data_IF_857046991831
#
_entry.id   IF_857046991831
#
_cell.length_a   1.000
_cell.length_b   1.000
_cell.length_c   1.000
_cell.angle_alpha   90.00
_cell.angle_beta   90.00
_cell.angle_gamma   90.00
#
_symmetry.space_group_name_H-M   'P 1'
#
loop_
_entity.id
_entity.type
_entity.pdbx_description
1 polymer ?
#
# COMPACT_ATOMS: atom_id res chain seq x y z
N UNK A 1 76.32 -4.84 24.02
CA UNK A 1 75.50 -3.81 23.51
C UNK A 1 74.62 -4.09 22.60
N UNK A 2 72.70 -4.07 22.50
CA UNK A 2 72.22 -2.91 22.39
C UNK A 2 72.42 -2.99 20.49
N UNK A 3 71.15 -3.82 20.33
CA UNK A 3 69.57 -3.59 20.16
C UNK A 3 68.91 -2.99 18.58
N UNK A 4 68.10 -3.32 18.68
CA UNK A 4 66.96 -2.29 16.89
C UNK A 4 67.70 -2.49 15.60
N UNK A 5 67.17 -2.39 14.50
CA UNK A 5 66.24 -3.06 14.05
C UNK A 5 65.34 -2.70 12.32
N UNK A 6 65.51 -3.74 11.59
CA UNK A 6 64.70 -3.59 10.48
C UNK A 6 63.78 -4.40 9.56
N UNK A 7 62.91 -4.89 10.82
CA UNK A 7 61.54 -5.71 10.19
C UNK A 7 60.89 -4.71 9.30
N UNK A 8 61.73 -4.93 8.20
CA UNK A 8 60.49 -4.02 7.13
C UNK A 8 60.43 -5.29 5.62
N UNK A 9 59.16 -5.73 5.75
CA UNK A 9 58.85 -5.95 4.33
C UNK A 9 58.92 -7.53 3.97
N UNK A 10 57.79 -7.87 4.58
CA UNK A 10 57.04 -9.00 4.23
C UNK A 10 55.61 -9.26 4.38
N UNK A 11 55.20 -8.25 3.76
CA UNK A 11 52.77 -8.29 4.14
C UNK A 11 52.83 -9.02 2.65
N UNK A 12 52.96 -9.79 2.73
CA UNK A 12 51.98 -10.45 1.48
C UNK A 12 51.00 -9.58 1.19
N UNK A 13 50.44 -9.03 0.46
CA UNK A 13 49.61 -8.46 0.01
C UNK A 13 47.91 -9.48 -0.11
N UNK A 14 46.73 -9.01 0.34
CA UNK A 14 45.88 -9.98 0.45
C UNK A 14 45.19 -9.76 -0.86
N UNK A 15 45.25 -11.29 -1.33
CA UNK A 15 44.68 -11.28 -2.65
C UNK A 15 42.74 -11.41 -2.47
N UNK A 16 42.65 -9.92 -2.63
CA UNK A 16 40.93 -9.64 -3.01
C UNK A 16 40.62 -10.41 -4.72
N UNK A 17 39.68 -11.02 -4.31
CA UNK A 17 39.76 -11.63 -5.82
C UNK A 17 38.81 -10.28 -6.27
N UNK A 18 39.12 -9.79 -7.78
CA UNK A 18 38.56 -8.23 -8.18
C UNK A 18 37.61 -8.86 -9.04
N UNK A 19 36.74 -8.19 -8.95
CA UNK A 19 35.22 -8.95 -9.76
C UNK A 19 34.50 -9.87 -9.28
N UNK A 20 34.34 -10.39 -7.91
CA UNK A 20 32.80 -10.97 -8.21
C UNK A 20 32.08 -10.02 -8.77
N UNK A 21 31.32 -9.91 -9.50
CA UNK A 21 30.54 -9.31 -10.61
C UNK A 21 29.24 -9.24 -8.98
N UNK A 22 28.80 -8.39 -8.41
CA UNK A 22 27.76 -7.80 -7.22
C UNK A 22 26.45 -8.54 -8.25
N UNK A 23 26.29 -9.96 -7.98
CA UNK A 23 25.13 -10.18 -8.32
C UNK A 23 23.61 -8.95 -8.03
N UNK A 24 22.78 -8.58 -8.14
CA UNK A 24 21.71 -7.56 -7.65
C UNK A 24 20.99 -8.20 -7.04
N UNK A 25 21.55 -8.62 -5.70
CA UNK A 25 20.74 -9.37 -4.61
C UNK A 25 19.24 -8.27 -4.19
N UNK A 26 18.60 -8.10 -5.00
CA UNK A 26 17.76 -7.59 -4.94
C UNK A 26 16.54 -8.32 -5.08
N UNK A 27 15.80 -8.86 -3.94
CA UNK A 27 15.19 -9.49 -3.81
C UNK A 27 13.85 -9.52 -4.57
N UNK A 28 13.66 -10.86 -5.53
CA UNK A 28 12.83 -10.90 -6.52
C UNK A 28 12.13 -12.26 -6.42
N UNK A 29 10.57 -12.20 -6.46
CA UNK A 29 10.25 -13.59 -6.41
C UNK A 29 9.51 -14.22 -8.11
N UNK A 30 10.07 -15.29 -8.30
CA UNK A 30 10.32 -15.82 -9.73
C UNK A 30 8.60 -15.99 -9.66
N UNK A 31 7.34 -15.84 -10.69
CA UNK A 31 6.21 -16.26 -11.03
C UNK A 31 6.20 -16.51 -12.24
N UNK A 32 5.24 -17.69 -12.12
CA UNK A 32 4.67 -18.15 -13.48
C UNK A 32 3.54 -17.70 -14.00
N UNK A 33 3.62 -17.72 -14.99
CA UNK A 33 2.11 -17.83 -16.19
C UNK A 33 0.69 -17.75 -15.31
N UNK A 34 0.33 -18.97 -14.91
CA UNK A 34 -0.71 -19.11 -13.93
C UNK A 34 -0.30 -18.67 -12.75
N UNK A 35 0.25 -18.56 -12.05
CA UNK A 35 0.02 -17.58 -10.95
C UNK A 35 -0.38 -15.76 -10.74
N UNK A 36 -0.04 -15.38 -11.95
CA UNK A 36 0.22 -14.24 -12.85
C UNK A 36 -1.25 -14.08 -12.95
N UNK A 37 -1.62 -15.16 -13.97
CA UNK A 37 -3.22 -14.58 -14.21
C UNK A 37 -3.81 -15.08 -13.01
N UNK A 38 -3.73 -15.71 -12.03
CA UNK A 38 -4.87 -15.79 -10.88
C UNK A 38 -4.40 -14.87 -9.76
N UNK A 39 -3.76 -14.31 -9.67
CA UNK A 39 -2.99 -12.49 -9.15
C UNK A 39 -3.73 -11.38 -9.72
N UNK A 40 -4.01 -11.47 -11.36
CA UNK A 40 -4.99 -10.49 -11.73
C UNK A 40 -5.84 -10.48 -11.45
N UNK A 41 -6.43 -12.10 -11.33
CA UNK A 41 -8.11 -12.23 -11.30
C UNK A 41 -8.42 -11.90 -9.64
N UNK A 42 -7.66 -11.76 -8.62
CA UNK A 42 -7.90 -11.55 -7.16
C UNK A 42 -8.11 -10.01 -7.30
N UNK A 43 -6.85 -9.14 -7.59
CA UNK A 43 -7.47 -8.11 -7.54
C UNK A 43 -8.65 -7.70 -8.87
N UNK A 44 -8.88 -8.23 -9.76
CA UNK A 44 -10.48 -7.37 -10.67
C UNK A 44 -11.28 -8.33 -9.49
N UNK A 45 -11.07 -9.02 -8.87
CA UNK A 45 -12.79 -9.58 -8.06
C UNK A 45 -12.73 -8.77 -6.79
N UNK A 46 -11.30 -8.07 -6.30
CA UNK A 46 -11.29 -7.27 -5.05
C UNK A 46 -11.71 -5.92 -5.28
N UNK A 47 -11.40 -5.03 -6.46
CA UNK A 47 -12.18 -3.88 -7.27
C UNK A 47 -13.55 -3.67 -7.14
N UNK A 48 -13.78 -5.26 -7.61
CA UNK A 48 -15.57 -5.59 -7.96
C UNK A 48 -16.43 -5.29 -6.34
N UNK A 49 -15.64 -6.07 -5.55
CA UNK A 49 -16.58 -6.44 -4.08
C UNK A 49 -16.15 -5.47 -3.38
N UNK A 50 -15.20 -4.62 -3.09
CA UNK A 50 -15.10 -3.91 -2.23
C UNK A 50 -16.28 -2.83 -2.20
N UNK A 51 -16.61 -2.47 -3.12
CA UNK A 51 -17.95 -1.31 -3.40
C UNK A 51 -19.05 -1.94 -2.97
N UNK A 52 -19.15 -2.88 -3.46
CA UNK A 52 -20.87 -3.34 -2.89
C UNK A 52 -20.64 -4.17 -1.67
N UNK A 53 -19.33 -4.13 -0.73
CA UNK A 53 -19.50 -4.46 1.20
C UNK A 53 -19.82 -3.65 1.40
N UNK A 54 -18.71 -2.19 0.90
CA UNK A 54 -19.53 -0.69 1.60
C UNK A 54 -20.47 -0.37 1.66
N UNK A 55 -21.22 -0.48 0.22
CA UNK A 55 -22.69 0.11 -0.32
C UNK A 55 -23.59 -0.79 0.80
N UNK A 56 -23.70 -2.21 1.13
CA UNK A 56 -24.52 -3.39 1.57
C UNK A 56 -23.36 -4.22 2.15
N UNK A 57 -23.53 -4.23 3.71
CA UNK A 57 -22.59 -5.45 4.00
C UNK A 57 -23.57 -6.57 4.61
N UNK A 58 -24.20 -7.28 3.23
CA UNK A 58 -25.07 -8.72 3.32
C UNK A 58 -23.77 -9.94 3.38
N UNK A 59 -24.90 -10.62 4.44
CA UNK A 59 -23.91 -12.06 4.46
C UNK A 59 -23.37 -12.43 3.61
N UNK A 60 -24.06 -12.22 2.29
CA UNK A 60 -23.48 -12.68 0.59
C UNK A 60 -21.91 -11.74 0.43
N UNK A 61 -22.20 -10.48 0.63
CA UNK A 61 -21.03 -9.56 0.01
C UNK A 61 -19.83 -10.04 1.18
N UNK A 62 -20.28 -10.42 2.15
CA UNK A 62 -19.09 -10.74 3.43
C UNK A 62 -18.26 -11.96 3.09
N UNK A 63 -19.37 -13.05 2.32
CA UNK A 63 -18.56 -14.18 2.37
C UNK A 63 -17.91 -13.87 0.67
N UNK A 64 -18.34 -13.62 -0.21
CA UNK A 64 -17.33 -13.23 -1.23
C UNK A 64 -15.88 -12.41 -1.29
N UNK A 65 -16.17 -11.36 -0.27
CA UNK A 65 -14.75 -10.73 -0.09
C UNK A 65 -14.30 -11.84 0.89
N UNK A 66 -14.56 -12.52 1.91
CA UNK A 66 -13.96 -14.28 2.73
C UNK A 66 -13.27 -14.67 1.53
N UNK A 67 -13.71 -14.99 0.27
CA UNK A 67 -13.92 -16.27 -0.28
C UNK A 67 -12.31 -15.67 -1.41
N UNK A 68 -12.68 -14.20 -1.87
CA UNK A 68 -11.79 -13.81 -2.61
C UNK A 68 -10.23 -13.42 -1.75
N UNK A 69 -10.39 -13.19 -0.53
CA UNK A 69 -9.15 -13.93 0.78
C UNK A 69 -8.13 -15.03 0.94
N UNK A 70 -8.90 -15.68 0.97
CA UNK A 70 -8.36 -16.94 0.77
C UNK A 70 -8.40 -17.50 -0.41
N UNK A 71 -8.28 -17.15 -1.48
CA UNK A 71 -8.16 -17.30 -2.60
C UNK A 71 -6.70 -16.75 -2.51
N UNK A 72 -6.50 -15.11 -2.31
CA UNK A 72 -5.20 -15.23 -2.27
C UNK A 72 -4.46 -15.36 -0.91
N UNK A 73 -4.70 -15.93 -0.02
CA UNK A 73 -3.96 -16.86 1.17
C UNK A 73 -2.99 -17.99 0.35
N UNK A 74 -3.97 -18.66 -0.43
CA UNK A 74 -3.74 -20.03 -1.55
C UNK A 74 -3.04 -19.36 -2.58
N UNK A 75 -2.40 -17.97 -3.03
CA UNK A 75 -1.76 -17.38 -4.19
C UNK A 75 -0.48 -17.24 -2.89
N UNK A 76 -0.55 -17.14 -2.22
CA UNK A 76 0.92 -16.37 -1.07
C UNK A 76 1.10 -17.54 -0.81
N UNK A 77 0.70 -18.49 -0.43
CA UNK A 77 1.46 -19.70 -0.02
C UNK A 77 2.03 -20.31 -1.35
N UNK A 78 1.54 -20.27 -2.53
CA UNK A 78 1.87 -20.64 -3.73
C UNK A 78 3.63 -19.90 -4.16
N UNK A 79 3.93 -19.00 -3.87
CA UNK A 79 5.19 -18.05 -4.36
C UNK A 79 6.26 -18.31 -3.60
N UNK A 80 6.98 -18.64 -4.28
CA UNK A 80 8.25 -18.71 -4.02
C UNK A 80 9.10 -17.57 -3.09
N UNK A 81 8.66 -17.37 -1.95
CA UNK A 81 9.06 -15.59 -1.24
C UNK A 81 9.61 -16.20 0.27
N UNK A 82 10.12 -15.84 0.44
CA UNK A 82 10.44 -15.76 2.18
C UNK A 82 9.12 -16.08 3.03
N UNK A 83 9.54 -16.86 4.20
CA UNK A 83 8.44 -17.41 5.32
C UNK A 83 7.83 -16.06 5.78
N UNK A 84 9.16 -15.08 6.30
CA UNK A 84 8.41 -13.37 6.63
C UNK A 84 7.55 -13.21 5.65
N UNK A 85 7.45 -12.61 4.48
CA UNK A 85 6.99 -12.32 3.55
C UNK A 85 5.58 -13.18 3.47
N UNK A 86 5.62 -14.30 3.22
CA UNK A 86 4.01 -15.25 3.26
C UNK A 86 3.89 -14.71 4.85
N UNK A 87 4.26 -14.80 6.01
CA UNK A 87 3.97 -15.00 7.57
C UNK A 87 2.69 -13.55 7.40
N UNK A 88 3.79 -12.16 6.87
CA UNK A 88 2.79 -11.03 6.90
C UNK A 88 1.92 -10.85 6.51
N UNK A 89 1.85 -11.42 4.75
CA UNK A 89 0.62 -11.43 3.92
C UNK A 89 -0.54 -11.94 4.33
N UNK A 90 -0.65 -13.22 5.34
CA UNK A 90 -1.12 -14.43 5.52
C UNK A 90 -1.91 -13.60 6.80
N UNK A 91 -1.20 -12.82 7.66
CA UNK A 91 -1.35 -12.80 8.94
C UNK A 91 -2.55 -10.94 8.88
N UNK A 92 -2.41 -10.52 7.73
CA UNK A 92 -3.09 -9.13 7.25
C UNK A 92 -4.92 -10.02 6.61
N UNK A 93 -4.26 -11.03 5.75
CA UNK A 93 -5.83 -11.81 5.54
C UNK A 93 -6.17 -12.21 6.73
N UNK A 94 -5.69 -12.90 7.42
CA UNK A 94 -6.72 -13.63 9.13
C UNK A 94 -6.77 -12.54 9.52
N UNK A 95 -6.41 -10.95 9.85
CA UNK A 95 -7.07 -9.92 10.95
C UNK A 95 -8.16 -9.36 9.75
N UNK A 96 -7.94 -9.43 8.64
CA UNK A 96 -9.25 -8.75 7.69
C UNK A 96 -10.56 -9.76 8.22
N UNK A 97 -10.13 -11.07 7.65
CA UNK A 97 -11.32 -12.52 8.17
C UNK A 97 -11.39 -12.14 9.04
N UNK A 98 -11.19 -12.21 10.37
CA UNK A 98 -11.50 -11.74 11.85
C UNK A 98 -12.43 -10.93 12.17
N UNK A 99 -12.11 -9.69 11.25
CA UNK A 99 -12.86 -8.33 11.57
C UNK A 99 -14.33 -8.79 10.39
N UNK A 100 -14.20 -9.03 9.74
CA UNK A 100 -15.18 -9.55 8.34
C UNK A 100 -16.39 -10.24 9.52
N UNK A 101 -16.16 -11.30 9.95
CA UNK A 101 -16.86 -12.27 10.90
C UNK A 101 -17.68 -11.70 11.97
N UNK A 102 -17.02 -10.46 12.35
CA UNK A 102 -17.34 -10.19 13.53
C UNK A 102 -18.99 -9.50 13.18
N UNK A 103 -20.17 -10.07 14.32
CA UNK A 103 -21.33 -9.85 13.79
C UNK A 103 -21.61 -8.11 14.04
N UNK A 104 -21.18 -7.16 14.10
CA UNK A 104 -21.61 -6.08 13.43
C UNK A 104 -20.47 -5.57 12.62
N UNK A 105 -20.77 -5.22 11.61
CA UNK A 105 -20.00 -4.62 10.61
C UNK A 105 -19.33 -3.55 10.64
N UNK A 106 -17.42 -3.58 10.85
CA UNK A 106 -16.97 -2.11 11.46
C UNK A 106 -16.49 -1.54 10.57
N UNK A 107 -16.80 -0.64 9.51
CA UNK A 107 -16.39 -0.41 8.53
C UNK A 107 -14.85 0.08 8.51
N UNK A 108 -14.98 1.02 9.62
CA UNK A 108 -13.49 1.72 9.60
C UNK A 108 -12.29 0.90 9.70
N UNK A 109 -12.34 -0.39 10.66
CA UNK A 109 -11.69 -1.18 10.68
C UNK A 109 -11.35 -2.27 9.50
N UNK A 110 -12.11 -2.67 8.83
CA UNK A 110 -12.55 -3.06 7.38
C UNK A 110 -11.33 -1.61 5.99
N UNK A 111 -11.70 -1.19 6.14
CA UNK A 111 -11.10 0.16 5.77
C UNK A 111 -9.59 0.08 5.88
N UNK A 112 -9.52 0.05 6.63
CA UNK A 112 -7.63 0.09 7.68
C UNK A 112 -7.02 -1.10 6.80
N UNK A 113 -7.79 -2.02 7.40
CA UNK A 113 -6.67 -3.73 7.06
C UNK A 113 -6.77 -3.98 5.37
N UNK A 114 -8.02 -3.38 4.93
CA UNK A 114 -7.91 -3.24 3.17
C UNK A 114 -6.30 -2.40 2.92
N UNK A 115 -5.97 -1.38 3.49
CA UNK A 115 -5.42 -0.24 2.81
C UNK A 115 -3.96 -1.16 3.49
N UNK A 116 -3.84 -1.52 4.70
CA UNK A 116 -2.73 -2.64 4.63
C UNK A 116 -2.71 -3.91 3.91
N UNK A 117 -3.55 -4.48 3.50
CA UNK A 117 -3.29 -5.49 2.23
C UNK A 117 -3.09 -4.82 1.09
N UNK A 118 -3.71 -3.88 0.29
CA UNK A 118 -2.96 -3.16 -0.75
C UNK A 118 -1.80 -2.77 -0.63
N UNK A 119 -1.29 -2.26 0.21
CA UNK A 119 0.21 -1.74 0.39
C UNK A 119 1.27 -2.95 0.20
N UNK A 120 0.51 -4.13 0.95
CA UNK A 120 1.56 -5.41 0.80
C UNK A 120 1.22 -5.93 -0.42
N UNK A 121 0.10 -5.82 -0.98
CA UNK A 121 0.12 -6.41 -3.01
C UNK A 121 0.54 -5.69 -3.26
N UNK A 122 0.94 -4.17 -3.26
CA UNK A 122 2.15 -3.35 -4.21
C UNK A 122 3.21 -3.87 -3.88
N UNK A 123 4.02 -3.87 -2.40
CA UNK A 123 4.93 -4.61 -2.31
C UNK A 123 5.36 -5.61 -3.17
N UNK A 124 4.65 -6.42 -2.95
CA UNK A 124 5.06 -8.04 -3.37
C UNK A 124 4.72 -8.21 -4.88
N UNK A 125 4.42 -6.75 -5.85
CA UNK A 125 4.41 -7.16 -7.01
C UNK A 125 5.53 -6.15 -7.34
N UNK A 126 6.30 -5.23 -6.61
CA UNK A 126 7.64 -4.91 -7.22
C UNK A 126 8.71 -5.97 -6.83
N UNK A 127 8.42 -7.47 -6.23
CA UNK A 127 9.69 -8.19 -6.26
C UNK A 127 9.28 -8.81 -7.15
N UNK A 128 8.00 -9.28 -7.84
CA UNK A 128 7.67 -10.22 -8.86
C UNK A 128 9.07 -9.99 -10.00
N UNK A 129 9.48 -11.04 -10.36
CA UNK A 129 10.40 -11.11 -11.68
C UNK A 129 9.88 -11.19 -13.34
N UNK A 130 9.34 -9.81 -13.36
CA UNK A 130 8.22 -9.82 -14.70
C UNK A 130 9.14 -8.85 -15.33
N UNK A 131 8.50 -8.63 -16.67
CA UNK A 131 8.95 -7.47 -17.44
C UNK A 131 8.26 -6.49 -17.66
N UNK A 132 8.82 -5.57 -17.96
CA UNK A 132 7.96 -3.79 -17.63
C UNK A 132 6.70 -3.68 -17.70
N UNK A 133 6.41 -4.08 -19.26
CA UNK A 133 4.78 -4.17 -19.58
C UNK A 133 3.84 -4.87 -18.40
N UNK A 134 4.24 -5.97 -18.14
CA UNK A 134 3.64 -7.24 -16.97
C UNK A 134 3.52 -6.30 -15.99
N UNK A 135 4.29 -5.62 -15.34
CA UNK A 135 4.80 -5.01 -13.96
C UNK A 135 3.18 -3.95 -14.33
N UNK A 136 3.41 -2.54 -15.30
CA UNK A 136 2.81 -1.47 -15.47
C UNK A 136 1.33 -1.96 -15.11
N UNK A 137 1.12 -2.91 -15.70
CA UNK A 137 -0.24 -2.98 -16.18
C UNK A 137 -1.23 -3.88 -14.54
N UNK A 138 0.05 -4.36 -14.21
CA UNK A 138 -0.27 -4.85 -12.44
C UNK A 138 -0.59 -3.53 -11.58
N UNK A 139 0.63 -2.77 -11.97
CA UNK A 139 0.41 -1.24 -11.05
C UNK A 139 -0.91 -0.76 -11.40
N UNK A 140 -1.32 -0.53 -12.30
CA UNK A 140 -2.38 0.10 -12.65
C UNK A 140 -3.48 -0.63 -11.90
N UNK A 141 -3.99 -1.93 -12.10
CA UNK A 141 -4.99 -2.75 -11.45
C UNK A 141 -5.24 -2.11 -10.21
N UNK A 142 -3.50 -2.22 -9.07
CA UNK A 142 -3.88 -2.11 -7.91
C UNK A 142 -3.81 -0.79 -7.24
N UNK A 143 -3.04 0.27 -8.78
CA UNK A 143 -4.27 1.66 -8.29
C UNK A 143 -5.28 1.89 -8.61
N UNK A 144 -6.09 1.15 -9.61
CA UNK A 144 -7.31 1.16 -9.84
C UNK A 144 -8.56 0.62 -8.13
N UNK A 145 -7.34 -0.53 -7.93
CA UNK A 145 -8.16 -1.02 -6.59
C UNK A 145 -8.07 0.04 -5.46
N UNK A 146 -6.65 0.73 -5.18
CA UNK A 146 -6.81 1.19 -3.92
C UNK A 146 -7.97 2.67 -4.40
N UNK A 147 -7.62 3.14 -5.56
CA UNK A 147 -9.17 4.68 -5.74
C UNK A 147 -10.16 3.64 -5.43
N UNK A 148 -10.50 2.77 -5.56
CA UNK A 148 -12.00 2.04 -5.55
C UNK A 148 -12.38 1.85 -4.30
N UNK A 149 -11.36 1.57 -3.34
CA UNK A 149 -11.20 1.35 -1.80
C UNK A 149 -11.80 3.22 -1.53
N UNK A 150 -10.67 4.10 -1.35
CA UNK A 150 -10.58 5.28 -1.17
C UNK A 150 -12.15 5.43 -1.51
N UNK A 151 -12.44 5.68 -3.16
CA UNK A 151 -13.91 6.30 -3.33
C UNK A 151 -14.85 5.53 -2.95
N UNK A 152 -15.21 3.55 -2.17
CA UNK A 152 -15.85 3.15 -1.46
C UNK A 152 -15.88 3.80 0.02
N UNK A 153 -14.66 3.78 0.67
CA UNK A 153 -14.94 4.22 2.05
C UNK A 153 -14.86 6.11 2.15
N UNK A 154 -15.50 6.89 1.18
CA UNK A 154 -15.83 8.26 1.40
C UNK A 154 -17.27 7.88 1.93
N UNK A 155 -16.79 7.86 3.26
CA UNK A 155 -17.93 8.24 4.82
C UNK A 155 -18.25 9.39 4.55
N UNK A 156 -19.41 10.08 4.58
CA UNK A 156 -19.62 11.30 4.28
C UNK A 156 -18.45 11.81 4.32
N UNK A 157 -18.13 12.79 3.70
CA UNK A 157 -17.60 14.38 4.36
C UNK A 157 -18.84 15.11 5.62
N UNK A 158 -18.72 14.75 6.33
CA UNK A 158 -19.77 15.05 7.45
C UNK A 158 -20.12 16.79 6.90
N UNK A 159 -21.65 16.88 6.57
CA UNK A 159 -22.03 18.08 6.11
C UNK A 159 -21.24 18.87 6.67
N UNK A 160 -20.29 19.86 5.33
CA UNK A 160 -19.35 20.75 5.81
C UNK A 160 -20.08 21.68 6.39
N UNK A 161 -19.47 22.25 8.08
CA UNK A 161 -20.07 23.10 8.66
C UNK A 161 -20.74 23.99 7.95
N UNK A 162 -22.17 24.82 8.32
CA UNK A 162 -22.00 25.98 8.28
C UNK A 162 -21.21 27.11 7.87
N UNK A 163 -20.79 27.42 6.43
CA UNK A 163 -19.83 28.80 6.12
C UNK A 163 -20.38 29.79 7.75
N UNK A 164 -19.17 29.78 8.34
CA UNK A 164 -19.27 30.93 9.26
C UNK A 164 -20.11 32.28 8.82
N UNK A 165 -20.61 32.84 9.82
CA UNK A 165 -21.18 34.35 8.86
C UNK A 165 -20.13 35.22 8.43
N UNK A 166 -20.38 35.84 7.69
CA UNK A 166 -19.66 36.04 6.79
C UNK A 166 -19.24 37.66 7.88
N UNK A 167 -17.47 37.93 8.20
CA UNK A 167 -17.44 38.92 9.21
C UNK A 167 -18.04 40.15 8.51
N UNK A 168 -18.55 41.15 9.48
CA UNK A 168 -19.56 42.65 9.25
C UNK A 168 -18.41 43.29 8.78
N UNK A 169 -18.71 43.97 7.54
CA UNK A 169 -17.80 45.03 6.55
C UNK A 169 -17.67 46.33 7.72
N UNK A 170 -16.11 46.59 7.44
CA UNK A 170 -15.86 47.55 8.67
C UNK A 170 -16.22 48.61 8.35
N UNK A 171 -16.81 49.66 9.37
CA UNK A 171 -17.79 50.94 9.30
C UNK A 171 -16.37 52.20 8.57
N UNK A 172 -17.53 52.27 7.35
CA UNK A 172 -16.62 53.16 6.40
C UNK A 172 -15.93 54.76 7.51
N UNK A 173 -15.20 54.84 7.59
CA UNK A 173 -14.48 55.75 8.59
C UNK A 173 -15.09 57.12 8.59
N UNK A 174 -15.28 58.18 9.50
CA UNK A 174 -16.13 59.43 9.33
C UNK A 174 -14.83 60.41 8.86
N UNK A 175 -15.36 61.26 7.81
CA UNK A 175 -15.14 62.93 7.72
C UNK A 175 -13.51 63.23 7.19
N UNK A 176 -13.87 63.77 6.14
CA UNK A 176 -13.50 65.23 5.66
C UNK A 176 -14.01 66.50 6.02
N UNK A 177 -13.67 67.30 6.52
CA UNK A 177 -14.56 68.59 6.60
C UNK A 177 -14.24 69.65 5.48
N UNK A 178 -15.23 70.33 5.34
CA UNK A 178 -15.69 71.72 4.75
C UNK A 178 -14.31 72.31 4.43
N UNK A 179 -14.26 72.83 3.11
CA UNK A 179 -13.25 73.88 2.94
C UNK A 179 -14.10 75.20 2.44
N UNK A 180 -14.50 76.26 2.95
CA UNK A 180 -15.35 77.84 2.08
C UNK A 180 -13.88 78.06 1.46
N UNK A 181 -14.29 78.95 0.27
CA UNK A 181 -13.78 80.27 -0.20
C UNK A 181 -13.76 79.90 -2.16
N UNK A 182 -14.48 80.41 -2.56
CA UNK A 182 -15.35 82.15 -2.41
C UNK A 182 -16.08 82.47 -3.30
#
# INVERSE_FOLDING_TARGET
MSRYDDSQNKFSKPCFPSSAGRIPNTPSIPITKAQLRTFRAIIIDLTKIIPKLFANPSPQNIEDLIDTLNLLSKFICSLEATSSLKAQGLAIIKNLITILKNPTFVASAVFVELQILINYLLYITKLFRIDHCTLQELLKLIAELQTTLVNSASFGRGPTGPTGPRGNTGATGATGATGATG
#
